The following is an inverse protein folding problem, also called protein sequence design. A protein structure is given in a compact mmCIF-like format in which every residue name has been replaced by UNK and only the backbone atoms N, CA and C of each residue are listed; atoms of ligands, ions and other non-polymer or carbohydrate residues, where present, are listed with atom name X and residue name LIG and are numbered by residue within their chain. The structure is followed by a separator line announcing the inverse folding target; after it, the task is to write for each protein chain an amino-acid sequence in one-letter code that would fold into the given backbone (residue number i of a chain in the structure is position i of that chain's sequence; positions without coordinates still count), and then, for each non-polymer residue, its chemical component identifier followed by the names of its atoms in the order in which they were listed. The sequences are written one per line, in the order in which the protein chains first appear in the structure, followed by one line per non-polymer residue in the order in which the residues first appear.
data_IF_494677697315
#
_entry.id   IF_494677697315
#
_cell.length_a   1.000
_cell.length_b   1.000
_cell.length_c   1.000
_cell.angle_alpha   90.00
_cell.angle_beta   90.00
_cell.angle_gamma   90.00
#
_symmetry.space_group_name_H-M   'P 1'
#
loop_
_entity.id
_entity.type
_entity.pdbx_description
1 polymer ?
#
# COMPACT_ATOMS: atom_id res chain seq x y z
N UNK A 1 -17.65 -15.21 7.03
CA UNK A 1 -18.08 -13.67 6.39
C UNK A 1 -16.67 -13.05 6.32
N UNK A 2 -16.52 -13.09 5.45
CA UNK A 2 -15.15 -12.79 4.63
C UNK A 2 -14.73 -11.34 5.09
N UNK A 3 -13.61 -11.24 5.61
CA UNK A 3 -13.06 -9.67 5.60
C UNK A 3 -13.24 -8.91 5.04
N UNK A 4 -13.33 -7.56 4.91
CA UNK A 4 -13.41 -6.09 3.90
C UNK A 4 -11.79 -6.36 3.53
N UNK A 5 -10.65 -6.39 3.86
CA UNK A 5 -9.39 -6.90 3.54
C UNK A 5 -9.29 -8.21 2.84
N UNK A 6 -9.31 -9.09 2.94
CA UNK A 6 -10.32 -10.47 2.04
C UNK A 6 -11.07 -9.87 0.68
N UNK A 7 -11.76 -8.97 0.80
CA UNK A 7 -12.88 -8.18 -0.52
C UNK A 7 -11.96 -7.55 -1.31
N UNK A 8 -11.36 -6.88 -0.41
CA UNK A 8 -10.24 -5.96 -1.18
C UNK A 8 -9.64 -6.81 -2.92
N UNK A 9 -8.51 -7.66 -1.80
CA UNK A 9 -7.79 -8.27 -2.52
C UNK A 9 -9.06 -9.58 -3.84
N UNK A 10 -10.02 -9.86 -3.40
CA UNK A 10 -10.82 -10.26 -4.65
C UNK A 10 -11.23 -9.21 -5.63
N UNK A 11 -11.28 -8.46 -5.47
CA UNK A 11 -11.70 -6.99 -6.80
C UNK A 11 -10.25 -6.82 -7.33
N UNK A 12 -9.01 -6.69 -6.93
CA UNK A 12 -7.99 -6.64 -7.56
C UNK A 12 -7.97 -6.74 -8.98
N UNK A 13 -8.15 -7.87 -9.44
CA UNK A 13 -8.35 -8.35 -10.95
C UNK A 13 -9.56 -7.46 -11.82
N UNK A 14 -10.39 -7.32 -11.23
CA UNK A 14 -11.15 -6.17 -11.51
C UNK A 14 -10.93 -5.12 -11.50
N UNK A 15 -10.24 -4.46 -11.02
CA UNK A 15 -9.71 -2.73 -10.93
C UNK A 15 -8.97 -2.96 -12.06
N UNK A 16 -8.14 -3.70 -12.54
CA UNK A 16 -6.82 -3.80 -13.14
C UNK A 16 -7.52 -4.13 -14.93
N UNK A 17 -8.71 -4.45 -15.18
CA UNK A 17 -9.36 -4.39 -16.66
C UNK A 17 -9.27 -3.21 -17.20
N UNK A 18 -9.30 -2.32 -16.97
CA UNK A 18 -8.77 -1.03 -17.60
C UNK A 18 -7.79 -0.60 -18.33
N UNK A 19 -6.57 -1.05 -17.61
CA UNK A 19 -5.48 -0.91 -17.83
C UNK A 19 -4.79 -2.05 -18.67
N UNK A 20 -5.21 -3.33 -18.32
CA UNK A 20 -5.13 -4.39 -19.66
C UNK A 20 -5.84 -4.25 -20.89
N UNK A 21 -6.69 -3.43 -20.89
CA UNK A 21 -7.35 -2.83 -22.21
C UNK A 21 -6.36 -1.88 -23.01
N UNK A 22 -6.45 -1.14 -22.12
CA UNK A 22 -4.78 -0.15 -22.85
C UNK A 22 -3.84 -0.58 -23.22
N UNK A 23 -3.47 -1.53 -22.13
CA UNK A 23 -1.87 -2.10 -22.81
C UNK A 23 -2.29 -2.94 -24.08
N UNK A 24 -3.57 -3.91 -24.01
CA UNK A 24 -3.78 -4.62 -25.21
C UNK A 24 -3.81 -4.01 -26.23
N UNK A 25 -4.42 -2.33 -26.47
CA UNK A 25 -4.89 -1.33 -27.32
C UNK A 25 -3.17 -1.31 -27.85
N UNK A 26 -2.78 -0.43 -27.17
CA UNK A 26 -1.15 -0.34 -27.63
C UNK A 26 -0.50 -1.34 -28.47
N UNK A 27 -0.65 -2.22 -28.01
CA UNK A 27 -0.06 -3.40 -28.62
C UNK A 27 -0.39 -3.49 -30.13
N UNK A 28 -1.98 -3.50 -30.10
CA UNK A 28 -2.55 -3.55 -31.04
C UNK A 28 -1.87 -2.47 -32.57
N UNK A 29 -1.36 -1.43 -31.98
CA UNK A 29 -1.24 -0.37 -33.01
C UNK A 29 -0.32 0.37 -32.57
N UNK A 30 1.50 -0.24 -32.08
CA UNK A 30 2.22 -0.33 -31.87
C UNK A 30 2.95 -0.04 -33.31
N UNK A 31 2.86 -0.43 -34.01
CA UNK A 31 3.75 -0.29 -35.70
C UNK A 31 2.93 0.67 -36.61
N UNK A 32 1.98 0.70 -36.36
CA UNK A 32 0.86 1.32 -37.28
C UNK A 32 0.16 2.57 -36.99
N UNK A 33 -0.29 2.79 -35.70
CA UNK A 33 -0.13 4.17 -35.09
C UNK A 33 0.49 4.69 -34.11
N UNK A 34 1.22 5.31 -34.26
CA UNK A 34 2.29 5.82 -33.39
C UNK A 34 2.13 6.72 -32.44
N UNK A 35 0.91 7.73 -32.94
CA UNK A 35 0.48 8.86 -32.25
C UNK A 35 -0.41 8.02 -30.94
N UNK A 36 -1.28 7.07 -31.65
CA UNK A 36 -2.36 6.49 -30.82
C UNK A 36 -1.22 5.74 -29.75
N UNK A 37 -0.76 4.83 -30.07
CA UNK A 37 0.12 3.99 -29.19
C UNK A 37 0.78 4.99 -27.87
N UNK A 38 1.75 6.17 -28.24
CA UNK A 38 2.02 7.11 -26.98
C UNK A 38 0.89 7.54 -26.28
N UNK A 39 -0.32 7.96 -26.91
CA UNK A 39 -1.27 8.30 -25.89
C UNK A 39 -1.51 7.14 -24.96
N UNK A 40 -1.85 6.28 -25.66
CA UNK A 40 -2.62 4.64 -24.98
C UNK A 40 -1.24 4.39 -23.40
N UNK A 41 0.19 4.47 -23.73
CA UNK A 41 1.13 4.30 -23.47
C UNK A 41 1.55 4.99 -22.02
N UNK A 42 1.23 6.34 -22.22
CA UNK A 42 0.81 7.69 -21.55
C UNK A 42 -0.33 7.58 -20.15
N UNK A 43 -0.88 7.07 -20.64
CA UNK A 43 -2.36 6.96 -19.96
C UNK A 43 -2.38 5.44 -19.50
N UNK A 44 -1.85 4.62 -19.86
CA UNK A 44 -1.04 3.03 -18.74
C UNK A 44 0.08 3.88 -17.43
N UNK A 45 0.88 4.68 -18.02
CA UNK A 45 1.95 5.11 -16.78
C UNK A 45 1.15 5.84 -15.71
N UNK A 46 -0.12 7.04 -16.27
CA UNK A 46 -0.85 7.59 -14.99
C UNK A 46 -1.89 6.48 -14.42
N UNK A 47 -2.57 5.90 -14.86
CA UNK A 47 -3.17 4.53 -14.28
C UNK A 47 -2.63 4.13 -13.44
N UNK A 48 -1.42 3.29 -13.72
CA UNK A 48 -0.49 2.25 -12.95
C UNK A 48 -0.19 2.89 -11.26
N UNK A 49 -0.13 4.42 -11.07
CA UNK A 49 0.44 4.64 -10.10
C UNK A 49 -0.96 5.54 -9.54
N UNK A 50 -2.24 5.49 -10.19
CA UNK A 50 -3.17 6.18 -9.56
C UNK A 50 -4.12 4.87 -8.98
N UNK A 51 -4.08 3.69 -9.71
CA UNK A 51 -4.28 2.22 -8.64
C UNK A 51 -2.97 2.16 -7.75
N UNK A 52 -2.04 2.33 -7.30
CA UNK A 52 -1.27 2.54 -6.24
C UNK A 52 -2.51 3.25 -5.08
N UNK A 53 -2.31 4.93 -5.77
CA UNK A 53 -2.80 5.51 -4.97
C UNK A 53 -3.97 5.21 -4.29
N UNK A 54 -5.05 4.97 -4.67
CA UNK A 54 -6.30 4.46 -4.71
C UNK A 54 -6.44 3.23 -4.20
N UNK A 55 -5.50 2.26 -4.15
CA UNK A 55 -5.52 0.83 -3.14
C UNK A 55 -4.77 1.24 -1.71
N UNK A 56 -3.90 2.11 -1.67
CA UNK A 56 -3.45 2.60 -0.48
C UNK A 56 -4.49 2.73 0.79
N UNK A 57 -5.07 3.74 0.20
CA UNK A 57 -6.34 4.23 0.36
C UNK A 57 -7.31 3.35 0.85
N UNK A 58 -8.08 2.15 0.04
CA UNK A 58 -9.01 1.07 0.51
C UNK A 58 -8.54 0.49 1.13
N UNK A 59 -7.28 0.18 0.84
CA UNK A 59 -6.34 -0.79 1.96
C UNK A 59 -6.08 -0.26 3.68
N UNK A 60 -6.53 1.44 4.05
CA UNK A 60 -6.39 1.44 5.09
C UNK A 60 -7.99 1.39 5.64
N UNK A 61 -8.85 1.61 4.71
CA UNK A 61 -10.31 1.44 4.91
C UNK A 61 -11.09 0.27 5.24
N UNK A 62 -10.40 -0.75 4.16
CA UNK A 62 -10.32 -2.36 4.96
C UNK A 62 -9.90 -2.74 6.01
N UNK A 63 -8.85 -2.30 6.55
CA UNK A 63 -8.48 -2.71 7.84
C UNK A 63 -9.42 -1.75 8.76
N UNK A 64 -9.55 -0.70 8.94
CA UNK A 64 -10.04 -0.26 9.56
C UNK A 64 -11.95 -0.86 10.04
N UNK A 65 -12.20 -1.29 9.01
CA UNK A 65 -13.50 -1.53 9.24
C UNK A 65 -13.54 -3.42 9.84
N UNK A 66 -12.73 -3.52 9.14
CA UNK A 66 -12.24 -5.05 9.72
C UNK A 66 -12.24 -5.01 11.71
N UNK A 67 -11.14 -3.94 11.91
CA UNK A 67 -11.07 -3.82 13.25
C UNK A 67 -12.32 -3.18 13.97
N UNK A 68 -12.97 -1.91 13.33
CA UNK A 68 -14.33 -1.78 13.67
C UNK A 68 -15.36 -2.65 14.44
N UNK A 69 -15.33 -4.09 13.28
CA UNK A 69 -16.07 -4.92 13.42
C UNK A 69 -15.98 -5.78 14.43
N UNK A 70 -14.42 -6.19 14.66
CA UNK A 70 -14.43 -7.02 15.39
C UNK A 70 -13.55 -6.34 17.05
N UNK A 71 -13.44 -5.81 17.29
CA UNK A 71 -12.61 -5.24 18.19
C UNK A 71 -13.15 -3.77 18.86
N UNK A 72 -13.38 -3.55 20.00
CA UNK A 72 -13.66 -2.31 20.88
C UNK A 72 -12.36 -1.52 20.55
N UNK A 73 -12.39 -0.23 20.74
CA UNK A 73 -11.03 0.81 21.10
C UNK A 73 -10.38 0.72 22.42
N UNK A 74 -10.64 0.00 23.67
CA UNK A 74 -9.90 -0.70 24.78
C UNK A 74 -8.98 -1.65 24.31
N UNK A 75 -9.03 -2.67 23.08
CA UNK A 75 -8.02 -3.50 23.01
C UNK A 75 -7.24 -3.58 21.94
N UNK A 76 -7.60 -2.23 21.04
CA UNK A 76 -6.79 -1.79 19.99
C UNK A 76 -5.16 -1.68 20.57
N UNK A 77 -4.37 -1.73 19.86
CA UNK A 77 -2.68 -1.56 20.17
C UNK A 77 -2.84 -0.17 20.31
N UNK A 78 -1.29 -0.03 21.67
CA UNK A 78 -0.77 1.36 21.65
C UNK A 78 -0.80 2.40 20.89
N UNK A 79 -0.39 1.58 19.43
CA UNK A 79 -0.41 2.20 18.08
C UNK A 79 -1.08 3.09 17.74
N UNK A 80 -2.18 2.00 17.52
CA UNK A 80 -3.24 2.30 16.76
C UNK A 80 -4.04 3.28 17.57
N UNK A 81 -4.39 3.37 18.64
CA UNK A 81 -5.24 4.49 19.67
C UNK A 81 -4.07 5.98 19.59
N UNK A 82 -2.75 5.93 19.55
CA UNK A 82 -1.95 6.75 19.74
C UNK A 82 -2.43 8.04 18.11
N UNK A 83 -2.27 6.56 17.04
CA UNK A 83 -2.48 7.04 15.64
C UNK A 83 -3.79 7.97 15.49
N UNK A 84 -4.83 7.29 16.42
CA UNK A 84 -6.05 8.18 16.02
C UNK A 84 -6.58 9.55 16.77
N UNK A 85 -5.94 9.03 18.25
CA UNK A 85 -5.87 9.90 19.04
C UNK A 85 -5.39 10.85 18.97
N UNK A 86 -4.27 11.01 18.12
CA UNK A 86 -3.40 12.24 17.72
C UNK A 86 -4.91 13.35 16.61
N UNK A 87 -5.33 13.23 16.29
CA UNK A 87 -6.48 13.91 15.62
C UNK A 87 -7.32 14.88 16.60
N UNK A 88 -7.32 14.71 17.94
CA UNK A 88 -8.08 15.34 18.48
C UNK A 88 -7.03 16.78 19.28
N UNK A 89 -5.67 16.45 18.87
CA UNK A 89 -4.57 17.44 19.61
C UNK A 89 -4.30 18.37 17.82
N UNK A 90 -4.12 19.67 19.09
CA UNK A 90 -3.83 20.93 17.45
C UNK A 90 -2.94 20.81 17.10
N UNK A 91 -2.69 21.30 16.13
CA UNK A 91 -1.39 20.79 14.89
C UNK A 91 -0.57 22.38 15.00
N UNK A 92 -1.07 23.61 16.31
CA UNK A 92 -0.55 24.75 16.30
C UNK A 92 0.43 24.80 17.65
N UNK A 93 1.44 26.16 17.26
CA UNK A 93 1.84 26.47 18.12
C UNK A 93 1.30 26.86 19.47
N UNK A 94 1.31 25.41 19.98
CA UNK A 94 1.00 25.41 21.84
C UNK A 94 2.48 26.08 22.46
N UNK A 95 2.17 27.11 23.35
CA UNK A 95 3.23 27.30 24.35
C UNK A 95 4.51 26.55 24.74
N UNK A 96 5.68 27.16 25.14
CA UNK A 96 6.75 25.56 25.29
C UNK A 96 6.58 24.83 26.48
N UNK A 97 5.20 24.81 26.99
CA UNK A 97 4.59 24.36 28.06
C UNK A 97 3.44 23.45 27.84
N UNK A 98 3.42 23.19 26.72
CA UNK A 98 2.31 21.75 26.15
C UNK A 98 2.95 20.62 26.29
N UNK A 99 2.51 19.68 27.09
CA UNK A 99 2.67 18.17 27.26
C UNK A 99 2.13 17.20 26.19
N UNK A 100 2.46 16.87 24.58
CA UNK A 100 1.69 16.18 24.13
C UNK A 100 1.62 14.79 23.89
N UNK A 101 2.57 14.18 25.02
CA UNK A 101 1.90 12.84 25.42
C UNK A 101 1.04 12.53 26.75
N UNK A 102 1.18 14.02 27.47
CA UNK A 102 0.33 14.32 28.61
C UNK A 102 -1.01 13.72 27.95
N UNK A 103 -1.22 15.22 27.30
CA UNK A 103 -2.77 14.91 26.36
C UNK A 103 -3.18 13.83 25.41
N UNK A 104 -2.26 13.33 24.77
CA UNK A 104 -2.60 12.33 24.09
C UNK A 104 -2.97 10.57 25.12
N UNK A 105 -2.39 10.94 26.16
CA UNK A 105 -2.32 9.92 26.89
C UNK A 105 -3.81 9.87 27.84
N UNK A 106 -4.24 11.05 27.97
CA UNK A 106 -5.19 11.69 28.85
C UNK A 106 -6.43 11.03 27.52
N UNK A 107 -6.75 11.53 26.33
CA UNK A 107 -7.37 11.53 25.20
C UNK A 107 -7.73 9.46 24.83
N UNK A 108 -6.88 9.39 24.91
CA UNK A 108 -6.89 8.03 24.49
C UNK A 108 -7.20 7.04 26.09
N UNK A 109 -6.67 7.70 27.42
CA UNK A 109 -8.22 6.91 28.38
C UNK A 109 -9.41 7.50 28.07
N UNK A 110 -9.43 8.28 28.06
CA UNK A 110 -11.26 9.13 27.61
C UNK A 110 -11.73 8.58 26.25
N UNK A 111 -11.04 7.90 25.53
CA UNK A 111 -11.37 7.23 24.33
C UNK A 111 -11.89 5.89 24.79
N UNK A 112 -11.01 5.22 25.58
CA UNK A 112 -10.69 3.68 26.44
C UNK A 112 -12.22 3.58 27.29
N UNK A 113 -12.53 4.58 27.93
CA UNK A 113 -14.04 3.91 28.72
C UNK A 113 -15.09 4.64 28.12
N UNK A 114 -14.91 5.11 26.62
CA UNK A 114 -15.96 4.98 25.51
C UNK A 114 -15.91 4.25 24.74
N UNK A 115 -17.27 3.26 23.94
CA UNK A 115 -17.43 2.64 22.31
C UNK A 115 -17.58 3.75 21.65
N UNK A 116 -16.17 3.83 21.02
CA UNK A 116 -15.50 5.16 19.98
C UNK A 116 -15.31 3.84 18.76
N UNK A 117 -15.75 4.11 17.50
CA UNK A 117 -15.56 3.62 16.26
C UNK A 117 -14.21 4.50 15.78
N UNK A 118 -13.08 3.76 15.41
CA UNK A 118 -12.03 4.70 14.53
C UNK A 118 -12.17 5.06 13.26
N UNK A 119 -11.87 6.31 12.89
CA UNK A 119 -11.62 6.34 11.72
C UNK A 119 -10.57 6.63 10.92
N UNK A 120 -10.77 5.91 9.62
CA UNK A 120 -9.91 5.90 8.86
C UNK A 120 -8.70 6.90 8.33
N UNK A 121 -9.41 8.10 8.38
CA UNK A 121 -8.78 8.98 7.88
C UNK A 121 -7.41 9.52 8.70
N UNK A 122 -7.66 9.66 10.28
CA UNK A 122 -6.55 9.33 10.93
C UNK A 122 -4.91 8.82 10.14
N UNK A 123 -5.08 7.59 9.74
CA UNK A 123 -4.20 6.67 9.37
C UNK A 123 -3.51 7.36 8.21
N UNK A 124 -4.58 8.07 7.23
CA UNK A 124 -3.91 8.70 5.59
C UNK A 124 -2.77 9.41 6.25
N UNK A 125 -2.03 9.88 5.26
CA UNK A 125 -1.29 11.23 5.16
C UNK A 125 -1.63 12.29 4.84
N UNK A 126 -2.72 12.85 4.72
CA UNK A 126 -3.39 14.19 4.21
C UNK A 126 -3.77 13.90 2.86
N UNK A 127 -4.39 15.14 2.54
CA UNK A 127 -4.81 14.53 0.99
C UNK A 127 -4.43 14.54 -0.27
N UNK A 128 -4.60 13.53 -1.72
CA UNK A 128 -3.86 13.90 -2.85
C UNK A 128 -2.56 13.27 -3.08
N UNK A 129 -1.80 13.12 -2.01
CA UNK A 129 -0.13 12.94 -1.96
C UNK A 129 -0.23 11.86 -3.04
N UNK A 130 0.85 11.76 -3.96
CA UNK A 130 1.52 10.38 -4.72
C UNK A 130 2.04 9.65 -3.96
N UNK A 131 1.80 8.13 -4.36
CA UNK A 131 1.84 6.90 -3.32
C UNK A 131 3.41 6.51 -3.09
N UNK A 132 4.38 7.80 -3.19
CA UNK A 132 5.99 7.91 -2.85
C UNK A 132 6.50 7.13 -1.82
N UNK A 133 7.39 6.29 -0.92
CA UNK A 133 7.85 5.14 -0.56
C UNK A 133 7.18 6.28 0.81
N UNK A 134 7.67 7.50 1.10
CA UNK A 134 7.47 7.89 2.68
C UNK A 134 5.89 8.00 2.84
N UNK A 135 5.22 8.20 2.03
CA UNK A 135 3.43 8.40 2.17
C UNK A 135 3.25 6.66 2.45
N UNK A 136 3.54 5.51 1.83
CA UNK A 136 3.19 4.38 2.16
C UNK A 136 3.93 4.23 3.28
N UNK A 137 5.61 4.27 3.54
CA UNK A 137 5.94 4.03 4.87
C UNK A 137 5.28 4.95 6.21
N UNK A 138 4.21 5.59 6.03
CA UNK A 138 3.73 6.62 7.12
C UNK A 138 2.57 6.06 7.41
N UNK A 139 2.00 5.69 6.48
CA UNK A 139 0.76 4.44 6.64
C UNK A 139 1.13 3.39 7.32
N UNK A 140 2.03 2.77 7.15
CA UNK A 140 2.62 1.28 7.91
C UNK A 140 3.08 1.63 9.10
N UNK A 141 3.28 2.94 9.84
CA UNK A 141 3.57 3.41 10.76
C UNK A 141 2.74 3.80 11.68
N UNK A 142 1.49 4.26 10.68
CA UNK A 142 0.38 4.75 11.79
C UNK A 142 -0.63 3.11 12.05
N UNK A 143 -0.20 2.01 11.90
CA UNK A 143 -0.55 0.75 11.91
C UNK A 143 0.81 0.26 13.05
N UNK A 144 1.88 0.17 13.53
CA UNK A 144 3.14 -0.10 13.86
C UNK A 144 3.93 -0.77 13.17
N UNK A 145 4.15 -0.62 11.93
CA UNK A 145 4.94 -0.94 10.86
C UNK A 145 5.68 -0.18 10.92
N UNK A 146 7.37 0.22 11.53
CA UNK A 146 7.99 1.29 11.37
C UNK A 146 9.05 1.33 10.29
N UNK A 147 9.12 0.40 9.60
CA UNK A 147 9.75 0.72 7.98
C UNK A 147 9.10 -0.90 7.37
N UNK A 148 7.95 -0.40 6.63
CA UNK A 148 7.79 -1.35 5.79
C UNK A 148 8.37 -1.99 4.81
N UNK A 149 9.15 -1.01 4.08
CA UNK A 149 10.49 -1.85 3.09
C UNK A 149 11.24 -2.63 3.82
N UNK A 150 11.55 -2.40 5.08
CA UNK A 150 12.83 -3.26 5.85
C UNK A 150 12.25 -4.41 5.90
N UNK A 151 10.66 -4.68 5.69
CA UNK A 151 10.29 -6.05 5.49
C UNK A 151 10.31 -6.96 4.36
N UNK A 152 10.52 -6.06 3.53
CA UNK A 152 10.33 -6.63 1.84
C UNK A 152 12.22 -6.38 1.45
N UNK A 153 12.89 -5.73 1.64
CA UNK A 153 14.12 -5.59 1.64
C UNK A 153 14.92 -7.41 1.62
N UNK A 154 15.70 -7.35 0.65
CA UNK A 154 16.25 -9.09 0.78
C UNK A 154 15.19 -10.49 0.89
N UNK A 155 13.65 -10.25 0.82
CA UNK A 155 13.17 -11.54 0.07
C UNK A 155 12.35 -11.29 -0.91
N UNK A 156 12.31 -12.83 -1.18
CA UNK A 156 11.60 -12.91 -2.66
C UNK A 156 10.69 -11.85 -3.47
N UNK A 157 10.54 -11.20 -2.62
CA UNK A 157 9.98 -9.89 -2.85
C UNK A 157 10.47 -8.93 -3.47
N UNK A 158 11.70 -8.69 -3.21
CA UNK A 158 12.50 -7.46 -3.83
C UNK A 158 13.35 -8.08 -4.55
N UNK A 159 13.32 -9.52 -4.96
CA UNK A 159 14.13 -9.75 -6.21
C UNK A 159 12.56 -10.01 -7.66
N UNK A 160 11.62 -9.52 -7.09
CA UNK A 160 10.40 -9.21 -8.22
C UNK A 160 10.83 -7.82 -9.30
N UNK A 161 11.56 -6.97 -8.38
CA UNK A 161 11.88 -5.60 -8.68
C UNK A 161 13.59 -5.64 -8.83
N UNK A 162 13.95 -6.41 -9.08
CA UNK A 162 15.49 -7.31 -9.96
C UNK A 162 15.40 -7.30 -11.23
N UNK A 163 14.66 -7.08 -11.79
CA UNK A 163 14.41 -7.14 -13.33
C UNK A 163 14.16 -8.86 -13.92
N UNK A 164 13.25 -9.60 -12.65
CA UNK A 164 12.27 -10.84 -13.49
C UNK A 164 11.79 -10.47 -15.02
N UNK A 165 11.46 -11.71 -14.83
CA UNK A 165 10.36 -11.67 -16.48
C UNK A 165 8.88 -11.89 -15.90
N UNK A 166 7.95 -11.06 -17.04
CA UNK A 166 6.86 -11.09 -16.87
C UNK A 166 5.57 -11.86 -16.28
N UNK A 167 6.36 -13.31 -16.84
CA UNK A 167 6.01 -14.68 -16.41
C UNK A 167 6.80 -14.55 -14.71
N UNK A 168 7.36 -14.91 -14.29
CA UNK A 168 8.13 -15.40 -12.69
C UNK A 168 6.77 -14.28 -11.55
N UNK A 169 6.62 -12.72 -12.50
CA UNK A 169 5.93 -11.39 -11.65
C UNK A 169 4.46 -12.29 -11.62
N UNK A 170 3.98 -12.73 -12.41
CA UNK A 170 2.95 -13.45 -12.61
C UNK A 170 2.40 -14.21 -11.62
N UNK A 171 3.28 -15.44 -11.88
CA UNK A 171 2.88 -16.77 -11.19
C UNK A 171 2.95 -16.25 -9.67
N UNK A 172 4.30 -15.30 -9.49
CA UNK A 172 4.29 -15.02 -7.85
C UNK A 172 3.21 -14.37 -7.40
N UNK A 173 2.63 -13.23 -8.21
CA UNK A 173 1.49 -12.93 -7.61
C UNK A 173 0.28 -13.31 -7.48
N UNK A 174 0.45 -14.81 -8.47
CA UNK A 174 -1.00 -15.52 -8.38
C UNK A 174 -1.30 -16.22 -6.56
N UNK A 175 0.57 -16.69 -6.73
CA UNK A 175 0.44 -17.67 -5.52
C UNK A 175 0.51 -16.61 -4.56
N UNK A 176 1.10 -15.43 -4.56
CA UNK A 176 0.72 -14.75 -2.75
C UNK A 176 -0.91 -14.31 -2.55
N UNK A 177 -1.83 -14.07 -4.33
CA UNK A 177 -2.96 -13.80 -3.86
C UNK A 177 -3.85 -14.67 -3.26
N UNK A 178 -3.68 -16.38 -3.83
CA UNK A 178 -3.93 -17.23 -2.94
C UNK A 178 -4.03 -17.27 -1.50
N UNK A 179 -2.47 -17.38 -1.41
CA UNK A 179 -2.24 -17.50 0.13
C UNK A 179 -3.01 -16.58 0.44
N UNK A 180 -3.43 -14.83 0.34
CA UNK A 180 -3.83 -14.15 1.22
C UNK A 180 -5.19 -14.12 1.49
N UNK A 181 -6.14 -14.74 0.07
CA UNK A 181 -7.05 -14.68 0.85
C UNK A 181 -7.90 -16.15 1.36
N UNK A 182 -6.72 -17.10 1.56
CA UNK A 182 -6.60 -18.08 2.67
C UNK A 182 -6.79 -17.40 4.25
N UNK A 183 -5.84 -16.86 4.42
CA UNK A 183 -4.78 -16.06 5.36
C UNK A 183 -6.21 -14.97 5.70
N UNK A 184 -7.01 -14.05 5.42
CA UNK A 184 -7.56 -13.29 5.02
C UNK A 184 -9.22 -13.28 5.16
N UNK A 185 -9.47 -14.87 5.07
CA UNK A 185 -11.05 -15.08 5.14
C UNK A 185 -11.83 -14.56 6.83
N UNK A 186 -10.70 -14.66 7.77
CA UNK A 186 -11.25 -14.55 8.86
C UNK A 186 -10.61 -13.40 9.89
N UNK A 187 -11.44 -12.65 10.57
CA UNK A 187 -10.55 -11.84 11.98
C UNK A 187 -10.46 -12.69 12.89
N UNK A 188 -9.49 -13.00 14.02
CA UNK A 188 -7.89 -12.37 13.26
C UNK A 188 -7.25 -12.59 12.36
N UNK A 189 -6.61 -12.00 11.66
CA UNK A 189 -5.93 -12.44 10.07
C UNK A 189 -5.18 -13.93 10.91
N UNK A 190 -5.01 -14.71 9.65
CA UNK A 190 -4.02 -15.90 10.02
C UNK A 190 -2.54 -15.33 9.19
N UNK A 191 -2.74 -14.68 8.57
CA UNK A 191 -1.39 -14.38 7.80
C UNK A 191 -0.13 -14.38 8.87
N UNK A 192 0.89 -15.02 8.40
CA UNK A 192 2.76 -15.01 8.56
C UNK A 192 3.12 -15.14 7.90
N UNK A 193 4.52 -13.97 8.23
CA UNK A 193 5.29 -13.23 7.26
C UNK A 193 6.71 -14.59 6.84
N UNK A 194 6.55 -15.99 7.43
CA UNK A 194 6.97 -17.32 7.13
C UNK A 194 6.88 -17.62 5.80
N UNK A 195 5.07 -17.46 5.70
CA UNK A 195 4.91 -18.14 4.34
C UNK A 195 4.83 -17.34 2.91
N UNK A 196 5.18 -16.38 3.10
CA UNK A 196 6.04 -15.06 2.22
C UNK A 196 7.10 -15.05 2.69
N UNK A 197 7.87 -15.35 3.02
CA UNK A 197 9.59 -15.44 3.66
C UNK A 197 10.04 -13.83 3.87
N UNK A 198 9.23 -12.84 4.06
CA UNK A 198 9.21 -11.69 4.74
C UNK A 198 9.95 -11.82 6.05
N UNK A 199 10.96 -11.03 5.65
CA UNK A 199 12.05 -11.03 7.09
C UNK A 199 12.60 -9.34 6.91
N UNK A 200 12.20 -9.23 8.35
CA UNK A 200 12.93 -7.51 8.87
C UNK A 200 14.57 -8.37 8.64
N UNK A 201 15.06 -7.51 7.74
CA UNK A 201 16.17 -7.01 7.28
C UNK A 201 17.16 -5.69 8.23
N UNK A 202 18.31 -5.97 8.45
CA UNK A 202 19.32 -5.25 8.89
C UNK A 202 19.00 -3.73 7.93
N UNK A 203 18.34 -3.16 7.59
CA UNK A 203 18.68 -2.02 6.40
C UNK A 203 19.44 -0.78 7.13
N UNK A 204 20.36 -0.62 6.57
CA UNK A 204 21.09 0.83 6.67
C UNK A 204 20.29 2.38 7.00
N UNK A 205 20.04 2.71 7.61
CA UNK A 205 19.51 4.44 7.49
C UNK A 205 19.98 4.73 6.30
N UNK A 206 18.86 4.84 5.85
CA UNK A 206 18.74 6.11 4.27
C UNK A 206 19.17 4.75 3.17
N UNK A 207 19.09 3.32 3.36
CA UNK A 207 19.19 2.52 2.15
C UNK A 207 18.45 2.61 1.18
N UNK A 208 17.77 2.71 -0.27
CA UNK A 208 17.09 2.41 -0.72
C UNK A 208 16.70 0.99 -1.06
N UNK A 209 15.37 0.32 -1.08
CA UNK A 209 15.06 -0.77 -1.86
C UNK A 209 14.90 -1.03 -3.10
N UNK A 210 14.78 -2.38 -3.43
CA UNK A 210 14.64 -2.30 -5.13
C UNK A 210 12.84 -1.91 -5.64
N UNK A 211 12.14 -2.26 -4.40
CA UNK A 211 10.76 -1.83 -4.19
C UNK A 211 10.88 -0.50 -4.55
N UNK A 212 11.20 0.56 -3.35
CA UNK A 212 11.32 1.94 -3.31
C UNK A 212 11.49 2.54 -4.34
N UNK A 213 13.02 2.39 -5.04
CA UNK A 213 13.24 2.53 -6.19
C UNK A 213 12.60 2.62 -7.48
N UNK A 214 11.79 1.51 -7.77
CA UNK A 214 10.58 0.90 -8.27
C UNK A 214 9.15 1.99 -7.69
N UNK A 215 9.06 2.13 -6.93
CA UNK A 215 8.04 3.24 -6.65
C UNK A 215 8.13 4.88 -7.29
N UNK A 216 9.82 5.19 -6.78
CA UNK A 216 9.96 6.29 -7.51
C UNK A 216 10.26 6.88 -8.91
N UNK A 217 10.51 5.51 -9.51
CA UNK A 217 10.41 5.46 -11.08
C UNK A 217 9.07 5.55 -11.30
N UNK A 218 7.86 4.81 -11.12
CA UNK A 218 6.68 4.98 -11.68
C UNK A 218 6.06 6.31 -11.63
N UNK A 219 6.33 7.05 -10.46
CA UNK A 219 5.93 8.29 -9.65
C UNK A 219 6.40 9.27 -10.96
N UNK A 220 8.00 9.19 -10.55
CA UNK A 220 8.61 10.07 -12.01
C UNK A 220 8.00 9.46 -12.99
N UNK A 221 7.82 8.97 -13.64
CA UNK A 221 6.91 8.80 -14.73
C UNK A 221 6.00 9.41 -15.43
N UNK A 222 4.96 8.98 -14.19
CA UNK A 222 3.64 9.95 -14.25
C UNK A 222 3.61 11.67 -14.15
N UNK A 223 4.40 12.24 -13.46
CA UNK A 223 5.32 13.46 -13.08
C UNK A 223 5.24 13.49 -14.75
N UNK A 224 6.52 13.40 -15.11
CA UNK A 224 6.97 13.64 -16.43
C UNK A 224 6.00 13.22 -17.86
N UNK A 225 4.47 12.51 -17.96
CA UNK A 225 3.56 12.51 -18.32
C UNK A 225 2.71 13.76 -18.24
N UNK A 226 2.59 14.13 -17.10
CA UNK A 226 1.42 14.91 -16.76
C UNK A 226 1.71 16.45 -16.58
N UNK A 227 3.13 16.38 -17.08
CA UNK A 227 3.70 17.99 -16.75
C UNK A 227 4.34 18.18 -18.04
N UNK A 228 3.92 17.13 -19.47
CA UNK A 228 4.42 16.77 -20.48
C UNK A 228 5.67 16.92 -20.92
N UNK A 229 6.73 16.86 -20.33
CA UNK A 229 8.32 16.90 -20.42
C UNK A 229 8.47 15.83 -21.41
N UNK A 230 7.28 14.61 -21.37
CA UNK A 230 7.84 13.69 -22.37
C UNK A 230 6.75 13.70 -23.13
N UNK A 231 7.22 13.63 -24.79
CA UNK A 231 5.80 13.65 -25.83
C UNK A 231 5.82 12.64 -26.92
N UNK A 232 7.31 12.30 -26.70
CA UNK A 232 7.23 10.62 -27.36
C UNK A 232 6.89 9.64 -26.31
N UNK A 233 6.16 8.63 -26.25
CA UNK A 233 6.43 7.46 -25.42
C UNK A 233 7.71 6.68 -25.97
N UNK A 234 8.61 6.31 -24.40
CA UNK A 234 9.84 5.39 -24.45
C UNK A 234 9.41 4.26 -24.10
N UNK A 235 8.48 3.69 -23.56
CA UNK A 235 8.10 2.38 -22.66
C UNK A 235 7.49 1.27 -23.97
N UNK A 236 8.07 0.29 -23.99
CA UNK A 236 7.86 -0.73 -24.87
C UNK A 236 6.41 -1.40 -23.92
N UNK A 237 5.29 -2.39 -25.15
CA UNK A 237 4.28 -2.96 -24.32
C UNK A 237 4.67 -3.82 -23.21
N UNK A 238 6.14 -4.95 -23.58
CA UNK A 238 6.29 -5.61 -22.52
C UNK A 238 6.71 -4.54 -21.10
N UNK A 239 7.46 -3.51 -20.98
CA UNK A 239 7.63 -2.81 -19.95
C UNK A 239 6.35 -1.95 -19.02
N UNK A 240 5.22 -1.84 -20.03
CA UNK A 240 4.04 -1.57 -19.39
C UNK A 240 2.90 -2.40 -18.58
N UNK A 241 3.17 -4.16 -19.35
CA UNK A 241 2.88 -5.51 -18.57
C UNK A 241 3.85 -5.62 -17.14
N UNK A 242 4.85 -5.44 -17.36
CA UNK A 242 5.60 -5.75 -15.97
C UNK A 242 5.82 -4.59 -15.32
N UNK A 243 5.33 -3.42 -15.34
CA UNK A 243 4.99 -2.31 -14.31
C UNK A 243 3.51 -2.62 -13.83
N UNK A 244 2.58 -2.58 -14.72
CA UNK A 244 0.66 -3.27 -14.11
C UNK A 244 1.47 -4.35 -12.82
N UNK A 245 2.16 -5.75 -13.56
CA UNK A 245 2.36 -6.59 -12.56
C UNK A 245 3.14 -6.45 -11.57
N UNK A 246 4.30 -5.96 -11.64
CA UNK A 246 4.87 -5.43 -10.26
C UNK A 246 3.94 -4.63 -8.95
N UNK A 247 3.14 -3.83 -9.97
CA UNK A 247 2.33 -2.64 -9.11
C UNK A 247 1.24 -3.73 -8.44
N UNK A 248 0.87 -4.59 -8.99
CA UNK A 248 -0.39 -5.73 -8.41
C UNK A 248 0.04 -6.58 -7.22
N UNK A 249 1.33 -6.96 -7.99
CA UNK A 249 1.89 -7.93 -6.67
C UNK A 249 2.59 -7.03 -5.95
N UNK A 250 3.00 -5.87 -5.73
CA UNK A 250 3.12 -4.68 -4.69
C UNK A 250 1.84 -4.64 -3.37
N UNK A 251 1.06 -4.52 -4.61
CA UNK A 251 -0.59 -4.25 -3.27
C UNK A 251 -1.06 -5.42 -3.34
N UNK A 252 -0.52 -6.66 -2.96
CA UNK A 252 -0.74 -7.87 -2.47
C UNK A 252 0.34 -8.17 -0.76
N UNK A 253 1.37 -7.65 -1.62
CA UNK A 253 2.67 -7.42 -0.33
C UNK A 253 2.17 -6.66 0.97
N UNK A 254 1.37 -5.27 0.42
CA UNK A 254 1.22 -4.54 1.50
C UNK A 254 -0.17 -4.73 2.17
N UNK A 255 -0.99 -5.71 1.85
CA UNK A 255 -2.19 -6.28 2.42
C UNK A 255 -1.73 -7.29 3.32
N UNK A 256 -0.65 -8.37 2.82
CA UNK A 256 -0.02 -9.35 3.81
C UNK A 256 0.54 -8.68 4.85
N UNK A 257 1.41 -7.42 4.70
CA UNK A 257 2.15 -6.85 5.69
C UNK A 257 1.33 -6.41 6.90
N UNK A 258 0.41 -5.66 6.29
CA UNK A 258 -0.56 -5.12 6.83
C UNK A 258 -1.31 -5.91 8.10
N UNK A 259 -1.96 -6.90 7.37
CA UNK A 259 -2.86 -8.41 8.50
C UNK A 259 -1.88 -8.46 9.09
N UNK A 260 -0.90 -8.84 9.01
CA UNK A 260 0.60 -8.96 10.18
C UNK A 260 0.33 -7.81 11.03
N UNK A 261 0.12 -6.84 10.99
CA UNK A 261 0.15 -6.00 12.15
C UNK A 261 -0.71 -5.80 12.96
N UNK A 262 -1.99 -5.95 11.76
CA UNK A 262 -3.18 -5.92 12.71
C UNK A 262 -3.55 -6.91 13.93
N UNK A 263 -2.38 -7.83 13.96
CA UNK A 263 -2.27 -8.44 15.23
C UNK A 263 -0.89 -8.35 16.27
N UNK A 264 -0.67 -7.27 15.96
CA UNK A 264 0.89 -6.91 17.17
C UNK A 264 0.83 -6.74 18.51
N UNK A 265 -0.98 -7.06 18.94
CA UNK A 265 -1.12 -6.92 20.69
C UNK A 265 -1.76 -7.89 20.88
N UNK A 266 -1.23 -8.98 20.05
CA UNK A 266 -1.89 -10.75 20.51
C UNK A 266 -0.42 -10.79 21.79
N UNK A 267 -0.09 -10.47 22.72
CA UNK A 267 0.44 -10.79 23.64
C UNK A 267 -0.17 -10.40 25.00
N UNK A 268 -0.53 -11.69 25.98
CA UNK A 268 -1.14 -12.10 27.25
C UNK A 268 -1.18 -11.10 27.91
#
# INVERSE_FOLDING_TARGET
MATFLSDLVQQLDGRWKEVELLIDKAAEVEDTEPHLYTALSRSVCVLVVAHLEGFTKDLVKAVIRDINANRSFEKLSKQIKRTYAKRYIPNQDISSNFNHNFYLTEIIRKLDDTKCSISHDSFLKGDNKNPKPDVIKTIFMNFGITDVFAHIKESDFDDIFSGISLLEITEATQLATEIALIDLEEFPYKSKQELLKLKKSTKQKNESTLCQTFIDEINQKRHEVAHGNVFNNSESVKSLRERKASVKYLQIVLVYLISTASLLEIEA
#
